data_IF_406401942426
#
_entry.id   IF_406401942426
#
_cell.length_a   1.000
_cell.length_b   1.000
_cell.length_c   1.000
_cell.angle_alpha   90.00
_cell.angle_beta   90.00
_cell.angle_gamma   90.00
#
_symmetry.space_group_name_H-M   'P 1'
#
loop_
_entity.id
_entity.type
_entity.pdbx_description
1 polymer ?
#
# COMPACT_ATOMS: atom_id res chain seq x y z
N UNK A 1 1.77 2.87 -23.97
CA UNK A 1 2.64 1.97 -22.83
C UNK A 1 3.13 2.34 -21.87
N UNK A 2 3.92 2.24 -22.01
CA UNK A 2 4.97 3.57 -20.62
C UNK A 2 4.24 4.25 -19.81
N UNK A 3 2.78 4.94 -20.13
CA UNK A 3 1.61 5.67 -18.99
C UNK A 3 0.86 4.62 -18.83
N UNK A 4 1.09 3.85 -18.67
CA UNK A 4 0.24 2.46 -18.06
C UNK A 4 1.41 1.72 -17.24
N UNK A 5 2.42 1.75 -16.78
CA UNK A 5 3.63 0.76 -16.12
C UNK A 5 3.03 2.28 -14.62
N UNK A 6 2.64 1.73 -13.86
CA UNK A 6 2.81 2.41 -12.39
C UNK A 6 4.36 2.91 -11.78
N UNK A 7 5.04 2.55 -12.16
CA UNK A 7 6.89 2.87 -11.97
C UNK A 7 6.85 3.69 -12.36
N UNK A 8 6.78 4.15 -13.70
CA UNK A 8 6.89 5.09 -14.77
C UNK A 8 5.47 6.15 -14.28
N UNK A 9 4.80 6.35 -13.91
CA UNK A 9 4.06 7.31 -13.37
C UNK A 9 4.22 7.57 -12.25
N UNK A 10 4.68 6.85 -11.12
CA UNK A 10 5.32 7.31 -9.90
C UNK A 10 6.72 7.84 -10.29
N UNK A 11 7.85 7.75 -11.23
CA UNK A 11 8.80 8.26 -11.64
C UNK A 11 8.40 9.65 -12.65
N UNK A 12 7.36 9.67 -13.38
CA UNK A 12 7.21 11.43 -13.69
C UNK A 12 6.44 11.71 -12.60
N UNK A 13 5.74 11.56 -12.03
CA UNK A 13 4.90 12.38 -11.08
C UNK A 13 6.12 12.82 -9.81
N UNK A 14 7.04 11.72 -9.40
CA UNK A 14 7.86 12.52 -8.61
C UNK A 14 8.96 13.32 -8.80
N UNK A 15 9.33 13.37 -10.18
CA UNK A 15 9.91 14.62 -11.01
C UNK A 15 9.12 15.79 -10.94
N UNK A 16 8.30 15.51 -11.18
CA UNK A 16 7.26 16.76 -11.33
C UNK A 16 7.17 17.25 -10.18
N UNK A 17 6.65 16.68 -8.72
CA UNK A 17 7.24 17.23 -7.71
C UNK A 17 8.54 17.78 -7.54
N UNK A 18 9.26 17.33 -7.57
CA UNK A 18 10.80 17.42 -7.21
C UNK A 18 11.26 19.01 -7.63
N UNK A 19 10.61 19.05 -8.98
CA UNK A 19 10.81 20.33 -10.09
C UNK A 19 10.12 21.54 -9.60
N UNK A 20 8.87 21.19 -9.19
CA UNK A 20 8.14 22.34 -8.26
C UNK A 20 8.44 22.58 -6.81
N UNK A 21 8.82 21.54 -6.09
CA UNK A 21 9.41 22.17 -4.88
C UNK A 21 10.43 22.65 -5.05
N UNK A 22 11.70 22.30 -6.20
CA UNK A 22 13.02 23.13 -6.23
C UNK A 22 12.30 24.35 -6.70
N UNK A 23 11.47 24.52 -7.29
CA UNK A 23 10.71 26.10 -7.63
C UNK A 23 10.89 27.03 -6.64
N UNK A 24 9.57 26.27 -6.08
CA UNK A 24 9.12 26.97 -4.69
C UNK A 24 10.06 26.94 -3.50
N UNK A 25 11.34 25.95 -3.43
CA UNK A 25 12.22 26.82 -2.20
C UNK A 25 13.29 27.87 -2.83
N UNK A 26 13.68 27.88 -4.13
CA UNK A 26 14.21 28.75 -4.62
C UNK A 26 13.22 30.18 -4.70
N UNK A 27 12.31 30.31 -4.59
CA UNK A 27 11.21 31.55 -4.52
C UNK A 27 11.17 31.56 -3.21
N UNK A 28 10.94 31.39 -2.66
CA UNK A 28 11.11 31.76 -1.15
C UNK A 28 12.55 31.64 -0.26
N UNK A 29 13.06 31.10 -0.74
CA UNK A 29 14.55 30.80 -0.09
C UNK A 29 14.62 30.30 1.10
N UNK A 30 13.90 29.00 0.90
CA UNK A 30 13.77 27.28 1.92
C UNK A 30 14.47 26.64 1.47
N UNK A 31 14.96 25.90 1.87
CA UNK A 31 15.99 24.70 1.79
C UNK A 31 15.22 23.59 1.29
N UNK A 32 15.77 22.77 0.03
CA UNK A 32 15.09 21.96 -0.32
C UNK A 32 15.30 20.38 -0.17
N UNK A 33 14.13 20.18 0.41
CA UNK A 33 14.56 18.92 0.87
C UNK A 33 13.16 18.10 0.30
N UNK A 34 13.33 16.46 -0.01
CA UNK A 34 12.26 16.09 -0.54
C UNK A 34 12.01 14.80 0.38
N UNK A 35 10.19 14.65 0.38
CA UNK A 35 9.89 14.04 1.25
C UNK A 35 10.89 12.25 0.92
N UNK A 36 10.88 11.45 1.98
CA UNK A 36 11.21 10.07 1.33
C UNK A 36 10.40 9.19 0.84
N UNK A 37 11.16 8.06 0.54
CA UNK A 37 10.43 6.78 -0.43
C UNK A 37 9.32 5.99 0.63
N UNK A 38 8.64 5.45 0.62
CA UNK A 38 7.52 4.33 1.12
C UNK A 38 8.88 3.57 1.74
N UNK A 39 8.54 2.98 3.03
CA UNK A 39 9.07 1.75 3.54
C UNK A 39 9.21 0.26 2.76
N UNK A 40 10.03 -0.36 3.03
CA UNK A 40 10.18 -1.78 2.53
C UNK A 40 10.41 -2.70 3.08
N UNK A 41 10.36 -3.94 2.95
CA UNK A 41 11.16 -5.31 3.86
C UNK A 41 10.19 -5.24 5.21
N UNK A 42 8.60 -5.14 5.04
CA UNK A 42 8.47 -5.14 6.66
C UNK A 42 7.83 -6.52 7.08
N UNK A 43 7.97 -6.63 8.11
CA UNK A 43 7.45 -7.49 8.50
C UNK A 43 6.67 -7.25 9.97
N UNK A 44 5.56 -8.04 10.65
CA UNK A 44 4.46 -8.04 11.76
C UNK A 44 4.44 -9.58 12.45
N UNK A 45 5.45 -9.47 13.68
CA UNK A 45 5.85 -10.84 14.38
C UNK A 45 5.63 -10.84 15.57
N UNK A 46 5.02 -12.01 16.56
CA UNK A 46 5.30 -12.27 17.63
C UNK A 46 6.39 -12.60 18.48
N UNK A 47 7.12 -11.47 19.04
CA UNK A 47 8.30 -11.91 19.99
C UNK A 47 7.86 -12.52 21.67
N UNK A 48 6.53 -12.08 21.97
CA UNK A 48 6.16 -12.75 22.94
C UNK A 48 4.52 -13.11 22.67
N UNK A 49 3.90 -13.28 23.93
CA UNK A 49 2.39 -13.97 23.89
C UNK A 49 1.64 -13.35 23.17
N UNK A 50 1.33 -11.84 23.34
CA UNK A 50 0.67 -10.88 22.70
C UNK A 50 1.38 -9.61 22.14
N UNK A 51 2.68 -9.58 22.63
CA UNK A 51 3.73 -8.51 22.37
C UNK A 51 3.95 -8.81 20.42
N UNK A 52 3.78 -7.85 19.88
CA UNK A 52 4.30 -7.82 18.40
C UNK A 52 5.42 -6.60 18.18
N UNK A 53 6.27 -7.20 17.45
CA UNK A 53 7.02 -6.43 16.50
C UNK A 53 6.92 -6.06 15.74
N UNK A 54 6.95 -4.85 14.79
CA UNK A 54 7.33 -4.69 13.44
C UNK A 54 8.19 -4.10 13.37
N UNK A 55 8.97 -4.59 12.11
CA UNK A 55 10.26 -4.27 11.28
C UNK A 55 9.95 -3.46 9.83
N UNK A 56 10.62 -2.90 9.92
CA UNK A 56 11.14 -2.34 8.10
C UNK A 56 12.31 -2.26 7.84
N UNK A 57 12.63 -1.99 6.80
CA UNK A 57 13.17 -0.63 6.15
C UNK A 57 13.57 0.48 5.26
N UNK A 58 14.23 1.48 5.67
CA UNK A 58 13.91 2.34 4.61
C UNK A 58 14.69 2.22 3.70
N UNK A 59 13.80 2.73 2.42
CA UNK A 59 14.31 2.98 0.88
C UNK A 59 14.77 4.49 0.51
N UNK A 60 16.55 4.20 0.05
CA UNK A 60 17.00 5.37 -0.67
C UNK A 60 16.20 5.78 -1.96
N UNK A 61 16.44 7.46 -1.96
CA UNK A 61 16.25 7.40 -3.62
C UNK A 61 17.60 7.63 -4.36
N UNK A 62 17.29 7.05 -4.97
CA UNK A 62 18.97 7.01 -5.83
C UNK A 62 19.33 8.45 -6.48
N UNK A 63 18.37 8.94 -6.82
CA UNK A 63 18.10 10.58 -7.79
C UNK A 63 17.94 11.45 -6.58
N UNK A 64 17.75 10.96 -5.32
CA UNK A 64 17.30 12.00 -4.51
C UNK A 64 18.25 12.03 -3.17
N UNK A 65 19.44 12.67 -3.03
CA UNK A 65 20.03 12.64 -1.32
C UNK A 65 19.46 12.77 -0.48
N UNK A 66 18.32 14.17 -0.86
CA UNK A 66 17.82 14.87 0.61
C UNK A 66 16.80 14.29 0.84
N UNK A 67 16.11 13.34 0.45
CA UNK A 67 15.06 12.07 0.42
C UNK A 67 15.45 11.20 1.52
N UNK A 68 16.56 11.16 2.36
CA UNK A 68 16.23 10.29 3.49
C UNK A 68 15.53 10.79 4.72
N UNK A 69 15.21 8.99 4.77
CA UNK A 69 14.13 8.48 6.08
C UNK A 69 15.09 9.06 7.57
N UNK A 70 14.52 10.19 8.31
CA UNK A 70 15.06 10.51 9.40
C UNK A 70 14.07 9.90 10.58
N UNK A 71 13.09 9.73 11.05
CA UNK A 71 12.15 8.87 11.64
C UNK A 71 10.81 7.86 10.86
N UNK A 72 9.73 7.70 11.69
CA UNK A 72 9.55 6.98 10.86
C UNK A 72 7.58 7.05 11.48
N UNK A 73 6.31 6.84 11.10
CA UNK A 73 5.07 6.97 11.93
C UNK A 73 4.54 5.59 11.42
N UNK A 74 4.12 5.16 12.65
CA UNK A 74 3.30 3.84 12.48
C UNK A 74 2.09 3.84 12.86
N UNK A 75 0.98 3.83 12.12
CA UNK A 75 -0.35 3.70 11.97
C UNK A 75 -0.89 2.78 12.24
N UNK A 76 -1.72 2.60 13.32
CA UNK A 76 -2.98 1.13 13.75
C UNK A 76 -4.03 1.08 13.91
N UNK A 77 -4.56 0.32 13.50
CA UNK A 77 -5.94 0.19 13.28
C UNK A 77 -6.22 -1.41 13.97
N UNK A 78 -7.26 -1.07 14.44
CA UNK A 78 -7.50 -2.24 15.69
C UNK A 78 -9.36 -2.98 14.87
N UNK A 79 -9.63 -3.82 14.71
CA UNK A 79 -10.63 -4.68 14.21
C UNK A 79 -10.95 -4.17 12.73
N UNK A 80 -12.47 -3.33 12.54
CA UNK A 80 -13.10 -2.99 11.29
C UNK A 80 -12.91 -1.05 11.39
N UNK A 81 -12.02 -0.31 12.68
CA UNK A 81 -11.77 0.64 12.58
C UNK A 81 -10.97 1.67 11.80
N UNK A 82 -11.03 2.86 11.74
CA UNK A 82 -10.20 3.61 10.41
C UNK A 82 -8.66 3.54 11.81
N UNK A 83 -7.52 3.42 11.10
CA UNK A 83 -6.31 3.86 11.43
C UNK A 83 -6.14 5.21 11.92
N UNK A 84 -5.52 5.13 12.87
CA UNK A 84 -5.52 6.39 14.59
C UNK A 84 -4.46 7.15 13.24
N UNK A 85 -4.35 8.49 14.34
CA UNK A 85 -2.56 9.31 13.94
C UNK A 85 -1.61 9.02 14.32
N UNK A 86 -1.32 7.58 14.22
CA UNK A 86 -0.05 7.29 14.13
C UNK A 86 0.63 7.64 15.28
N UNK A 87 2.22 6.90 15.73
CA UNK A 87 2.97 7.00 16.86
C UNK A 87 4.30 7.17 15.83
N UNK A 88 4.76 8.79 16.72
CA UNK A 88 6.47 8.65 15.99
C UNK A 88 6.99 7.83 16.42
N UNK A 89 8.06 7.23 15.49
CA UNK A 89 9.60 6.35 15.89
C UNK A 89 10.29 6.68 15.65
N UNK A 90 11.51 6.85 16.42
CA UNK A 90 13.30 7.16 15.62
C UNK A 90 13.59 5.83 15.13
N UNK A 91 13.39 4.64 15.14
CA UNK A 91 13.69 3.60 14.91
C UNK A 91 12.89 2.43 13.68
N UNK A 92 13.17 2.16 12.90
CA UNK A 92 12.93 0.83 12.05
C UNK A 92 12.82 -0.24 12.19
N UNK A 93 12.07 -0.14 13.75
CA UNK A 93 11.18 -0.98 14.56
C UNK A 93 10.34 -0.16 15.52
N UNK A 94 8.85 -1.20 15.97
CA UNK A 94 8.27 -0.93 16.75
C UNK A 94 7.73 -1.83 17.41
N UNK A 95 7.36 -2.02 18.92
CA UNK A 95 6.56 -2.44 19.79
C UNK A 95 5.78 -2.41 20.28
N UNK A 96 4.86 -3.30 19.98
CA UNK A 96 2.97 -3.27 20.76
C UNK A 96 2.22 -4.22 21.67
N UNK A 97 1.64 -4.37 22.39
CA UNK A 97 0.76 -5.77 22.24
C UNK A 97 -0.86 -5.05 21.96
N UNK A 98 -1.47 -6.32 21.57
CA UNK A 98 -2.16 -6.62 20.92
C UNK A 98 -3.69 -7.41 21.88
N UNK A 99 -4.70 -6.93 21.91
CA UNK A 99 -5.75 -7.53 22.58
C UNK A 99 -5.99 -9.17 21.73
N UNK A 100 -6.13 -10.06 22.61
CA UNK A 100 -6.35 -11.50 22.16
C UNK A 100 -8.24 -11.12 21.21
N UNK A 101 -8.06 -12.16 20.07
CA UNK A 101 -9.56 -12.51 19.47
C UNK A 101 -9.81 -11.10 18.69
N UNK A 102 -8.76 -10.01 18.13
CA UNK A 102 -8.98 -9.10 17.48
C UNK A 102 -7.84 -8.95 16.68
N UNK A 103 -7.98 -8.75 15.24
CA UNK A 103 -6.89 -7.86 14.51
C UNK A 103 -6.45 -6.52 14.48
N UNK A 104 -5.31 -6.78 14.70
CA UNK A 104 -4.39 -5.37 14.48
C UNK A 104 -3.71 -5.29 13.26
N UNK A 105 -4.09 -3.96 12.22
CA UNK A 105 -3.51 -3.78 11.45
C UNK A 105 -2.27 -2.70 11.25
N UNK A 106 -1.41 -2.37 10.55
CA UNK A 106 -0.34 -1.75 10.58
C UNK A 106 0.13 -1.17 9.45
N UNK A 107 0.31 -0.04 9.33
CA UNK A 107 1.21 0.96 8.27
C UNK A 107 2.38 1.67 8.61
N UNK A 108 3.16 1.76 7.41
CA UNK A 108 4.43 2.63 8.31
C UNK A 108 4.61 3.24 7.14
N UNK A 109 5.11 4.96 7.52
CA UNK A 109 5.52 6.13 6.96
C UNK A 109 6.95 6.51 6.82
N UNK A 110 7.52 7.19 6.21
CA UNK A 110 8.55 6.95 6.54
C UNK A 110 8.82 8.80 6.71
N UNK A 111 9.63 10.16 7.28
CA UNK A 111 9.33 11.26 7.77
C UNK A 111 10.73 11.62 7.99
N UNK A 112 10.58 12.97 7.21
CA UNK A 112 11.87 14.10 6.77
C UNK A 112 11.34 15.50 6.81
N UNK A 113 12.26 16.52 6.90
CA UNK A 113 11.95 17.77 7.18
C UNK A 113 10.66 18.10 5.53
N UNK A 114 11.17 17.31 4.38
CA UNK A 114 10.60 17.35 3.42
C UNK A 114 8.73 17.27 3.16
N UNK A 115 9.04 16.34 4.44
CA UNK A 115 7.44 15.61 4.48
C UNK A 115 7.09 13.91 4.83
N UNK A 116 5.84 13.64 4.81
CA UNK A 116 5.77 11.99 5.32
C UNK A 116 5.99 11.19 4.18
N UNK A 117 6.31 10.33 3.86
CA UNK A 117 6.22 9.34 2.47
C UNK A 117 4.46 8.87 2.28
N UNK A 118 3.98 8.34 0.90
CA UNK A 118 3.33 7.34 1.38
C UNK A 118 3.56 5.81 2.23
N UNK A 119 2.51 5.69 2.56
CA UNK A 119 2.37 4.44 3.21
C UNK A 119 3.10 3.00 2.65
N UNK A 120 3.63 2.32 3.68
CA UNK A 120 3.86 1.31 3.09
C UNK A 120 2.87 0.33 2.92
N UNK A 121 2.43 -0.97 2.85
CA UNK A 121 1.49 -2.16 2.72
C UNK A 121 1.06 -2.11 3.79
N UNK A 122 -0.18 -3.01 3.98
CA UNK A 122 -1.16 -3.28 5.33
C UNK A 122 -0.24 -4.51 5.90
N UNK A 123 0.35 -5.01 6.93
CA UNK A 123 0.28 -5.74 7.77
C UNK A 123 -0.74 -6.28 8.40
N UNK A 124 -0.82 -7.12 8.81
CA UNK A 124 -2.08 -7.87 10.01
C UNK A 124 -1.29 -8.48 11.06
N UNK A 125 -1.60 -8.79 12.31
CA UNK A 125 -1.40 -9.85 13.11
C UNK A 125 -3.01 -9.91 13.85
N UNK A 126 -3.27 -10.87 14.44
CA UNK A 126 -4.12 -11.53 15.31
C UNK A 126 -3.49 -13.19 16.35
N UNK A 127 -4.11 -12.55 17.24
CA UNK A 127 -4.11 -13.89 18.86
C UNK A 127 -5.38 -14.33 18.99
N UNK A 128 -5.44 -15.31 18.44
CA UNK A 128 -6.70 -16.30 18.93
C UNK A 128 -6.66 -16.45 20.37
N UNK A 129 -7.96 -16.25 20.87
CA UNK A 129 -7.77 -16.55 22.45
C UNK A 129 -7.60 -18.08 22.96
N UNK A 130 -7.56 -19.32 22.08
CA UNK A 130 -7.44 -19.88 22.27
C UNK A 130 -6.43 -21.20 21.39
N UNK A 131 -5.00 -20.64 21.00
CA UNK A 131 -4.28 -20.96 19.98
C UNK A 131 -3.97 -21.74 19.20
N UNK A 132 -4.43 -22.99 18.06
CA UNK A 132 -3.66 -24.47 18.13
C UNK A 132 -2.39 -24.17 16.96
N UNK A 133 -1.69 -23.07 16.83
CA UNK A 133 -0.46 -22.44 16.39
C UNK A 133 -0.84 -20.96 15.65
N UNK A 134 0.53 -20.58 15.05
CA UNK A 134 0.68 -19.35 14.07
C UNK A 134 0.52 -19.83 12.90
N UNK A 135 0.15 -19.13 12.35
CA UNK A 135 0.01 -19.29 10.16
C UNK A 135 0.72 -18.33 10.01
N UNK A 136 1.95 -18.11 9.36
CA UNK A 136 2.47 -16.98 8.47
C UNK A 136 1.38 -16.70 7.42
N UNK A 137 1.34 -15.16 6.98
CA UNK A 137 0.70 -14.75 5.85
C UNK A 137 1.52 -13.74 5.31
N UNK A 138 1.86 -14.12 4.50
CA UNK A 138 2.93 -13.47 3.21
C UNK A 138 2.30 -12.73 2.56
N UNK A 139 2.71 -11.65 2.64
CA UNK A 139 1.84 -10.62 1.24
C UNK A 139 2.93 -10.38 0.28
N UNK A 140 2.42 -11.19 -1.15
CA UNK A 140 3.65 -11.16 -1.93
C UNK A 140 2.90 -10.51 -3.08
N UNK A 141 1.73 -8.97 -2.78
CA UNK A 141 0.93 -8.23 -3.43
C UNK A 141 1.38 -6.75 -3.14
N UNK A 142 2.52 -6.14 -3.90
CA UNK A 142 3.20 -5.43 -4.03
C UNK A 142 2.06 -3.87 -4.06
N UNK A 143 1.58 -4.22 -4.69
CA UNK A 143 0.43 -2.94 -5.41
C UNK A 143 -0.22 -3.43 -6.50
N UNK A 144 -1.43 -2.53 -6.59
CA UNK A 144 -2.42 -2.79 -7.92
C UNK A 144 -1.17 -2.55 -9.00
N UNK A 145 -1.17 -3.72 -9.80
CA UNK A 145 -0.96 -3.29 -11.37
C UNK A 145 -2.17 -2.59 -11.79
N UNK A 146 -0.92 -1.86 -13.19
CA UNK A 146 -2.09 -1.16 -13.96
C UNK A 146 -3.28 -2.24 -13.94
N UNK A 147 -5.02 -1.33 -14.59
CA UNK A 147 -5.57 -2.96 -14.90
C UNK A 147 -5.49 -3.42 -15.96
N UNK A 148 -5.80 -4.00 -15.98
CA UNK A 148 -5.83 -4.73 -17.79
C UNK A 148 -6.60 -3.93 -18.83
N UNK A 149 -5.42 -3.50 -19.57
CA UNK A 149 -5.66 -2.99 -20.67
C UNK A 149 -6.52 -3.32 -21.73
N UNK A 150 -7.36 -2.94 -22.47
CA UNK A 150 -7.60 -3.46 -23.89
C UNK A 150 -8.47 -2.65 -24.88
N UNK A 151 -8.15 -3.13 -26.10
CA UNK A 151 -8.07 -2.36 -27.63
C UNK A 151 -9.08 -3.36 -27.83
N UNK A 152 -10.11 -2.68 -28.82
CA UNK A 152 -10.95 -2.83 -29.88
C UNK A 152 -10.49 -2.15 -31.08
N UNK A 153 -10.05 -2.53 -31.99
CA UNK A 153 -9.66 -1.41 -33.01
C UNK A 153 -11.03 -1.19 -34.06
N UNK A 154 -12.06 -2.40 -33.89
CA UNK A 154 -12.89 -2.27 -35.01
C UNK A 154 -14.05 -0.94 -34.49
N UNK A 155 -13.97 -1.23 -33.01
CA UNK A 155 -15.14 0.10 -32.46
C UNK A 155 -14.54 1.27 -31.96
N UNK A 156 -13.27 1.12 -32.01
CA UNK A 156 -12.15 2.47 -31.67
C UNK A 156 -12.56 2.43 -30.47
N UNK A 157 -12.36 1.65 -29.40
CA UNK A 157 -12.54 1.55 -28.03
C UNK A 157 -11.45 1.16 -27.82
N UNK A 158 -10.70 2.06 -26.46
CA UNK A 158 -9.40 1.29 -25.65
C UNK A 158 -10.30 1.93 -24.67
N UNK A 159 -9.72 1.07 -23.55
CA UNK A 159 -10.00 1.53 -21.95
C UNK A 159 -9.11 0.29 -20.90
N UNK A 160 -9.55 0.59 -20.08
CA UNK A 160 -9.17 -0.61 -18.68
C UNK A 160 -10.00 -1.08 -17.80
N UNK A 161 -9.92 -2.23 -17.25
CA UNK A 161 -11.26 -3.10 -16.14
C UNK A 161 -10.77 -2.39 -15.22
N UNK A 162 -11.88 -1.65 -14.31
CA UNK A 162 -11.89 -1.38 -13.30
C UNK A 162 -12.01 -2.25 -12.27
N UNK A 163 -12.17 -3.32 -12.33
CA UNK A 163 -13.13 -4.52 -11.47
C UNK A 163 -11.98 -5.21 -10.83
N UNK A 164 -10.39 -5.71 -10.98
CA UNK A 164 -9.91 -6.43 -10.78
C UNK A 164 -9.36 -6.36 -8.88
N UNK A 165 -9.76 -5.11 -8.98
CA UNK A 165 -9.22 -4.94 -7.01
C UNK A 165 -10.02 -3.86 -6.41
N UNK A 166 -10.95 -3.84 -6.20
CA UNK A 166 -11.97 -3.00 -5.22
C UNK A 166 -11.36 -3.11 -3.89
N UNK A 167 -10.18 -3.10 -3.46
CA UNK A 167 -9.63 -3.09 -2.41
C UNK A 167 -10.93 -2.88 -0.92
N UNK A 168 -10.80 -1.97 -0.39
CA UNK A 168 -11.27 -1.70 0.97
C UNK A 168 -11.43 -0.30 1.32
N UNK A 169 -12.82 0.12 1.54
CA UNK A 169 -12.75 1.76 1.38
C UNK A 169 -12.69 2.12 2.91
N UNK A 170 -10.93 2.72 3.40
CA UNK A 170 -10.89 3.64 4.07
C UNK A 170 -11.06 4.44 3.87
N UNK A 171 -11.55 5.73 4.81
CA UNK A 171 -11.67 6.79 4.88
C UNK A 171 -10.21 7.61 4.71
N UNK A 172 -9.43 7.07 5.30
CA UNK A 172 -8.02 7.53 5.35
C UNK A 172 -7.03 6.97 5.09
N UNK A 173 -7.50 6.06 3.76
CA UNK A 173 -6.58 5.00 3.66
C UNK A 173 -5.82 5.92 1.70
N UNK A 174 -5.14 6.22 2.05
CA UNK A 174 -4.61 7.21 0.52
C UNK A 174 -4.09 5.81 -0.18
N UNK A 175 -4.30 4.95 -0.19
CA UNK A 175 -3.94 3.69 -1.44
C UNK A 175 -5.36 3.69 -2.46
N UNK A 176 -6.19 4.43 -2.17
CA UNK A 176 -7.27 4.80 -2.79
C UNK A 176 -7.01 4.99 -4.50
N UNK A 177 -7.18 4.41 -5.42
CA UNK A 177 -7.12 4.68 -6.52
C UNK A 177 -7.89 5.01 -7.59
N UNK A 178 -9.85 4.95 -7.47
CA UNK A 178 -10.25 5.12 -7.87
C UNK A 178 -11.09 4.21 -9.12
N UNK A 179 -11.85 4.48 -9.66
CA UNK A 179 -12.59 4.16 -11.01
C UNK A 179 -11.36 4.23 -12.32
N UNK A 180 -11.04 3.33 -13.13
CA UNK A 180 -10.85 3.24 -14.44
C UNK A 180 -11.75 3.88 -15.34
N UNK A 181 -11.29 4.55 -16.57
CA UNK A 181 -12.40 4.77 -17.34
C UNK A 181 -12.19 4.29 -18.71
N UNK A 182 -13.16 4.05 -19.38
CA UNK A 182 -13.36 3.41 -20.66
C UNK A 182 -12.82 4.76 -22.10
N UNK A 183 -12.41 4.51 -22.44
CA UNK A 183 -12.02 5.69 -23.73
C UNK A 183 -12.71 5.41 -25.15
N UNK A 184 -13.54 6.12 -24.93
CA UNK A 184 -14.19 5.59 -27.05
C UNK A 184 -13.99 6.80 -27.52
N UNK A 185 -13.38 6.80 -28.58
CA UNK A 185 -12.85 7.95 -29.61
C UNK A 185 -14.48 8.38 -30.58
N UNK A 186 -15.24 7.71 -30.69
CA UNK A 186 -16.07 8.03 -30.90
C UNK A 186 -17.40 8.79 -30.08
N UNK A 187 -16.93 9.08 -29.21
CA UNK A 187 -17.64 9.56 -27.82
C UNK A 187 -17.12 11.44 -27.89
N UNK A 188 -17.76 12.12 -27.99
CA UNK A 188 -17.47 13.17 -28.25
C UNK A 188 -17.18 14.15 -26.96
N UNK A 189 -16.44 15.44 -27.27
CA UNK A 189 -15.85 16.06 -25.53
C UNK A 189 -16.95 16.46 -24.75
N UNK A 190 -17.36 15.70 -23.46
CA UNK A 190 -18.75 16.26 -22.38
C UNK A 190 -17.78 16.63 -21.20
N UNK A 191 -18.87 17.60 -20.84
CA UNK A 191 -18.75 18.27 -19.77
C UNK A 191 -18.61 17.78 -18.31
N UNK A 192 -19.81 17.00 -17.94
CA UNK A 192 -19.83 16.35 -17.18
C UNK A 192 -20.05 14.78 -17.22
N UNK A 193 -20.58 14.35 -17.77
CA UNK A 193 -20.72 12.93 -18.26
C UNK A 193 -19.92 11.78 -18.42
N UNK A 194 -19.11 12.52 -19.59
CA UNK A 194 -17.74 12.05 -19.75
C UNK A 194 -16.88 13.31 -20.46
N UNK A 195 -15.31 12.87 -19.87
CA UNK A 195 -14.69 13.99 -20.33
C UNK A 195 -13.64 13.43 -21.26
N UNK A 196 -13.95 14.36 -22.35
CA UNK A 196 -12.45 14.09 -23.31
C UNK A 196 -13.10 12.76 -24.19
N UNK A 197 -12.40 12.65 -24.98
CA UNK A 197 -12.50 11.55 -26.25
C UNK A 197 -12.97 9.63 -25.64
N UNK A 198 -14.16 10.16 -24.94
CA UNK A 198 -14.37 9.14 -24.50
C UNK A 198 -14.63 8.57 -23.25
N UNK A 199 -13.63 9.24 -21.97
CA UNK A 199 -14.01 8.77 -20.97
C UNK A 199 -15.67 8.54 -20.41
N UNK A 200 -16.16 7.77 -20.24
CA UNK A 200 -17.05 7.35 -19.72
C UNK A 200 -18.24 8.11 -18.80
N UNK A 201 -17.29 7.73 -17.62
CA UNK A 201 -18.37 8.35 -16.38
C UNK A 201 -17.64 9.00 -15.44
N UNK A 202 -17.71 10.13 -15.43
CA UNK A 202 -16.89 11.36 -14.54
C UNK A 202 -17.90 11.08 -13.32
N UNK A 203 -19.12 10.36 -12.96
CA UNK A 203 -19.51 10.14 -11.68
C UNK A 203 -19.07 9.10 -11.19
N UNK A 204 -18.42 8.38 -11.62
CA UNK A 204 -17.39 7.48 -10.30
C UNK A 204 -16.38 7.98 -9.82
N UNK A 205 -15.94 9.09 -10.16
CA UNK A 205 -15.00 9.80 -9.03
C UNK A 205 -15.41 10.35 -7.94
N UNK A 206 -16.64 10.79 -7.68
CA UNK A 206 -17.51 10.92 -6.34
C UNK A 206 -17.74 10.17 -5.55
N UNK A 207 -17.42 8.58 -6.02
CA UNK A 207 -17.52 7.20 -4.91
C UNK A 207 -16.15 7.10 -4.76
N UNK A 208 -16.32 7.02 -3.07
CA UNK A 208 -14.96 6.34 -3.02
C UNK A 208 -14.92 4.78 -2.91
N UNK A 209 -14.18 4.37 -4.40
CA UNK A 209 -14.04 2.95 -4.68
C UNK A 209 -12.82 2.27 -4.31
N UNK A 210 -12.94 1.80 -3.31
CA UNK A 210 -11.94 1.00 -2.60
C UNK A 210 -10.96 0.35 -3.57
N UNK A 211 -9.92 1.26 -3.67
CA UNK A 211 -8.78 0.17 -5.09
C UNK A 211 -7.86 -0.28 -3.71
N UNK A 212 -6.93 -1.64 -3.36
CA UNK A 212 -6.01 -1.42 -3.01
C UNK A 212 -5.51 -0.89 -2.35
N UNK A 213 -6.26 -1.02 -0.82
CA UNK A 213 -5.96 -0.87 0.15
C UNK A 213 -4.91 -1.49 0.69
N UNK A 214 -4.15 -3.07 0.10
CA UNK A 214 -3.23 -3.64 0.45
C UNK A 214 -3.52 -4.38 1.66
N UNK A 215 -5.11 -5.05 1.97
CA UNK A 215 -5.48 -5.11 3.36
C UNK A 215 -6.00 -6.60 3.43
N UNK A 216 -5.28 -7.31 2.28
CA UNK A 216 -5.50 -9.05 2.42
C UNK A 216 -5.08 -9.75 3.45
N UNK A 217 -3.75 -9.18 4.46
CA UNK A 217 -3.17 -10.14 5.18
C UNK A 217 -4.94 -9.73 6.48
N UNK A 218 -5.18 -8.75 6.53
CA UNK A 218 -6.63 -8.65 7.81
C UNK A 218 -7.84 -9.45 7.12
N UNK A 219 -7.90 -9.64 5.66
CA UNK A 219 -8.83 -10.38 5.00
C UNK A 219 -8.63 -11.93 5.57
N UNK A 220 -7.83 -11.91 5.07
CA UNK A 220 -7.14 -14.14 5.54
C UNK A 220 -7.43 -14.10 7.01
N UNK A 221 -6.79 -13.45 7.73
CA UNK A 221 -6.57 -13.11 8.88
C UNK A 221 -7.82 -13.76 9.80
N UNK A 222 -8.90 -12.84 9.32
CA UNK A 222 -10.41 -13.20 9.82
C UNK A 222 -10.93 -14.64 9.67
N UNK A 223 -10.23 -15.10 8.56
CA UNK A 223 -10.91 -16.87 8.36
C UNK A 223 -9.63 -17.72 8.98
N UNK A 224 -8.30 -17.16 9.50
CA UNK A 224 -7.48 -17.98 9.84
C UNK A 224 -7.96 -17.61 11.49
N UNK A 225 -8.13 -16.93 11.77
CA UNK A 225 -8.77 -16.62 13.74
C UNK A 225 -9.69 -17.21 13.93
N UNK A 226 -11.20 -17.55 12.70
CA UNK A 226 -12.20 -18.15 13.14
C UNK A 226 -12.00 -19.67 12.83
N UNK A 227 -10.99 -20.35 12.38
CA UNK A 227 -10.20 -21.40 12.56
C UNK A 227 -9.67 -21.79 13.35
N UNK A 228 -9.25 -21.16 14.50
CA UNK A 228 -9.12 -21.07 15.93
C UNK A 228 -7.28 -21.08 15.78
N UNK A 229 -6.79 -20.67 14.71
CA UNK A 229 -5.32 -20.33 14.76
C UNK A 229 -5.09 -18.61 15.13
N UNK A 230 -3.73 -18.82 15.57
CA UNK A 230 -3.13 -17.09 15.38
C UNK A 230 -2.75 -16.35 14.47
N UNK A 231 -2.34 -15.24 13.67
CA UNK A 231 -1.41 -15.44 12.52
C UNK A 231 -0.69 -13.95 12.55
N UNK A 232 0.59 -14.19 12.19
CA UNK A 232 1.15 -13.04 11.54
C UNK A 232 1.19 -12.94 10.03
N UNK A 233 2.06 -11.59 9.34
CA UNK A 233 2.45 -11.07 8.41
C UNK A 233 3.43 -10.12 8.12
N UNK A 234 3.87 -10.81 6.72
CA UNK A 234 4.93 -9.81 6.38
C UNK A 234 5.32 -9.90 4.98
N UNK A 235 6.13 -9.22 4.26
CA UNK A 235 6.34 -9.06 3.02
C UNK A 235 7.20 -10.00 2.47
N UNK A 236 6.87 -10.52 1.07
CA UNK A 236 7.62 -10.97 0.28
C UNK A 236 9.30 -11.00 0.42
N UNK A 237 9.52 -10.07 0.08
CA UNK A 237 11.05 -9.63 0.35
C UNK A 237 11.12 -9.52 1.74
N UNK A 238 11.27 -10.05 2.72
CA UNK A 238 11.58 -10.59 3.96
C UNK A 238 12.20 -11.51 4.39
N UNK A 239 11.55 -12.67 3.44
CA UNK A 239 10.99 -14.59 3.09
C UNK A 239 12.09 -14.51 1.90
N UNK A 240 12.41 -13.50 0.63
CA UNK A 240 13.62 -13.58 -0.13
C UNK A 240 15.17 -13.05 0.54
N UNK A 241 14.66 -12.36 1.01
CA UNK A 241 16.41 -11.86 2.36
C UNK A 241 16.51 -12.34 3.49
N UNK A 242 15.42 -13.97 3.30
CA UNK A 242 15.87 -14.74 4.40
C UNK A 242 15.74 -14.23 6.02
N UNK A 243 15.12 -12.70 6.22
CA UNK A 243 14.90 -12.37 7.54
C UNK A 243 13.35 -13.14 8.05
N UNK A 244 12.43 -13.71 7.65
CA UNK A 244 11.91 -14.54 8.15
C UNK A 244 12.02 -15.92 7.75
N UNK A 245 11.53 -16.81 8.31
CA UNK A 245 12.26 -18.24 8.04
C UNK A 245 10.53 -18.95 7.91
N UNK A 246 10.13 -19.49 6.52
CA UNK A 246 9.13 -20.30 7.07
C UNK A 246 9.10 -21.55 7.59
N UNK A 247 10.22 -22.31 8.11
CA UNK A 247 10.22 -23.59 8.97
C UNK A 247 9.89 -23.36 10.32
N UNK A 248 9.65 -21.53 10.38
CA UNK A 248 9.49 -21.24 12.32
C UNK A 248 7.34 -21.51 12.12
N UNK A 249 7.04 -21.71 10.76
CA UNK A 249 5.55 -21.75 10.82
C UNK A 249 4.94 -22.72 10.09
N UNK A 250 4.09 -23.63 11.22
CA UNK A 250 3.31 -24.63 10.81
C UNK A 250 2.67 -25.32 9.33
N UNK A 251 2.03 -23.82 9.23
CA UNK A 251 1.34 -23.42 8.07
C UNK A 251 2.01 -21.65 7.39
N UNK A 252 1.97 -21.71 6.15
CA UNK A 252 2.04 -20.17 5.03
C UNK A 252 0.74 -20.03 4.79
N UNK A 253 0.62 -19.08 4.47
CA UNK A 253 -1.07 -18.21 3.24
C UNK A 253 0.07 -17.20 3.12
N UNK A 254 0.41 -17.66 1.21
CA UNK A 254 0.39 -16.85 0.29
C UNK A 254 0.00 -16.28 -0.18
N UNK A 255 -0.63 -14.76 -0.40
CA UNK A 255 -1.28 -13.86 -1.33
C UNK A 255 -0.33 -13.31 -2.42
N UNK A 256 -0.60 -13.96 -3.49
CA UNK A 256 -0.49 -13.65 -4.98
C UNK A 256 -0.83 -12.78 -5.21
N UNK A 257 -0.59 -11.53 -5.83
CA UNK A 257 -1.23 -10.67 -6.40
C UNK A 257 -0.28 -10.27 -7.83
N UNK A 258 -0.35 -9.49 -9.00
CA UNK A 258 0.62 -9.26 -9.50
C UNK A 258 1.91 -8.68 -8.79
N UNK A 259 2.39 -9.42 -9.12
CA UNK A 259 3.74 -9.21 -8.06
C UNK A 259 4.17 -8.43 -9.25
N UNK A 260 5.39 -7.95 -9.27
CA UNK A 260 6.57 -6.96 -10.21
C UNK A 260 7.16 -7.92 -10.55
N UNK A 261 6.84 -8.60 -11.72
CA UNK A 261 7.85 -9.81 -11.64
C UNK A 261 9.21 -9.11 -12.36
N UNK A 262 10.37 -9.40 -11.71
CA UNK A 262 11.53 -8.95 -11.87
C UNK A 262 11.78 -9.24 -13.43
#
# INVERSE_FOLDING_TARGET
RYGLDPRFRFTVSRAIYKGMLQFLANQYKQDYVVQPLPVDHMSARFTKDTEVELTWQPVDDPLEPTAKAEQYIVYTRIGEGDFDNGILVNKNSYQTNIPSGVICSYKVTAVNKGGESFPSEILSVGKAIQTKGTVLVINGFDRISAPADFVVPQDSIAGFLDQLDHGVPYKTDISYIGSMKEFRRNIPWMDDDASGFGDSYSNYETKVIAGNSFDYPAIHGKAILKAGYSFVSCSDEVIENGSVSLQDYPFVDLILGKGIGI
#
